data_IF_784655808996
#
_entry.id   IF_784655808996
#
_cell.length_a   1.000
_cell.length_b   1.000
_cell.length_c   1.000
_cell.angle_alpha   90.00
_cell.angle_beta   90.00
_cell.angle_gamma   90.00
#
_symmetry.space_group_name_H-M   'P 1'
#
loop_
_entity.id
_entity.type
_entity.pdbx_description
1 polymer ?
#
# COMPACT_ATOMS: atom_id res chain seq x y z
N UNK A 1 -12.79 25.48 16.55
CA UNK A 1 -13.14 25.41 15.26
C UNK A 1 -12.46 24.01 15.20
N UNK A 2 -12.01 22.91 15.13
CA UNK A 2 -11.71 21.84 14.98
C UNK A 2 -11.99 21.22 13.63
N UNK A 3 -10.84 21.34 13.09
CA UNK A 3 -10.61 20.81 11.60
C UNK A 3 -10.44 19.29 11.86
N UNK A 4 -11.32 18.32 11.26
CA UNK A 4 -10.79 16.47 11.37
C UNK A 4 -10.05 16.28 10.38
N UNK A 5 -9.05 16.53 9.70
CA UNK A 5 -8.47 15.63 9.14
C UNK A 5 -8.67 14.58 8.59
N UNK A 6 -9.49 14.10 7.38
CA UNK A 6 -9.83 12.90 7.08
C UNK A 6 -8.79 11.57 6.58
N UNK A 7 -8.63 11.23 7.48
CA UNK A 7 -7.56 9.54 7.58
C UNK A 7 -8.21 9.06 6.71
N UNK A 8 -7.00 8.93 5.58
CA UNK A 8 -6.98 8.12 4.52
C UNK A 8 -6.90 6.97 4.70
N UNK A 9 -7.53 5.90 3.94
CA UNK A 9 -7.20 4.42 3.78
C UNK A 9 -7.43 3.61 2.49
N UNK A 10 -7.20 2.48 2.95
CA UNK A 10 -6.40 1.61 1.36
C UNK A 10 -6.76 0.32 1.52
N UNK A 11 -7.56 -0.12 0.70
CA UNK A 11 -7.35 -1.90 0.50
C UNK A 11 -7.28 -2.58 0.08
N UNK A 12 -6.40 -3.29 0.31
CA UNK A 12 -5.88 -4.24 -0.87
C UNK A 12 -6.28 -5.66 -0.39
N UNK A 13 -7.27 -6.40 -1.83
CA UNK A 13 -8.24 -7.33 -1.81
C UNK A 13 -7.24 -8.77 -2.16
N UNK A 14 -5.55 -8.95 -1.85
CA UNK A 14 -4.81 -9.55 -2.15
C UNK A 14 -3.88 -9.63 -1.01
N UNK A 15 -2.88 -10.93 -0.66
CA UNK A 15 -1.83 -10.86 0.02
C UNK A 15 -0.50 -10.18 -0.68
N UNK A 16 0.46 -9.72 0.36
CA UNK A 16 1.76 -9.85 0.22
C UNK A 16 2.82 -10.58 0.71
N UNK A 17 2.23 -11.77 -0.01
CA UNK A 17 3.23 -12.84 0.32
C UNK A 17 2.56 -14.46 -0.05
N UNK A 18 3.52 -15.42 -0.38
CA UNK A 18 3.44 -16.40 -0.93
C UNK A 18 1.45 -17.05 -0.71
N UNK A 19 1.20 -17.73 -1.48
CA UNK A 19 -0.21 -18.76 -1.51
C UNK A 19 -1.11 -17.82 -2.36
N UNK A 20 -1.14 -16.37 -2.29
CA UNK A 20 -2.04 -15.46 -3.06
C UNK A 20 -1.22 -14.01 -3.61
N UNK A 21 0.05 -13.96 -3.11
CA UNK A 21 1.07 -13.39 -4.23
C UNK A 21 1.79 -14.06 -4.65
N UNK A 22 1.89 -14.57 -5.91
CA UNK A 22 2.80 -15.03 -6.86
C UNK A 22 3.90 -14.53 -6.81
N UNK A 23 5.11 -15.81 -7.22
CA UNK A 23 6.32 -15.16 -7.26
C UNK A 23 6.69 -13.94 -7.98
N UNK A 24 6.09 -14.02 -9.21
CA UNK A 24 5.90 -13.45 -10.23
C UNK A 24 5.15 -11.96 -10.21
N UNK A 25 4.29 -11.82 -8.92
CA UNK A 25 4.03 -10.45 -8.72
C UNK A 25 5.12 -10.08 -7.73
N UNK A 26 5.60 -10.55 -6.37
CA UNK A 26 6.65 -10.30 -6.00
C UNK A 26 7.97 -9.90 -6.58
N UNK A 27 8.32 -10.57 -7.73
CA UNK A 27 9.72 -10.18 -8.41
C UNK A 27 9.34 -8.96 -9.28
N UNK A 28 8.14 -8.74 -9.66
CA UNK A 28 7.71 -7.65 -10.24
C UNK A 28 8.72 -6.11 -9.96
N UNK A 29 9.23 -5.03 -10.75
CA UNK A 29 10.15 -4.33 -10.43
C UNK A 29 8.79 -2.74 -9.54
N UNK A 30 7.79 -3.35 -9.97
CA UNK A 30 6.65 -2.09 -9.18
C UNK A 30 6.52 -2.85 -7.86
N UNK A 31 6.76 -3.69 -7.29
CA UNK A 31 6.35 -4.46 -6.15
C UNK A 31 6.91 -3.72 -4.94
N UNK A 32 7.77 -3.56 -5.01
CA UNK A 32 8.42 -2.56 -3.49
C UNK A 32 7.76 -1.26 -4.03
N UNK A 33 7.89 -0.44 -4.82
CA UNK A 33 7.14 0.79 -5.05
C UNK A 33 5.44 0.95 -4.81
N UNK A 34 4.91 -0.21 -5.13
CA UNK A 34 3.64 -0.18 -4.67
C UNK A 34 3.15 0.04 -3.44
N UNK A 35 3.86 -0.71 -2.35
CA UNK A 35 3.79 -1.01 -1.13
C UNK A 35 4.32 0.33 -0.42
N UNK A 36 5.58 0.22 -1.15
CA UNK A 36 6.29 1.77 -0.03
C UNK A 36 5.41 3.17 -0.32
N UNK A 37 4.72 3.37 -1.23
CA UNK A 37 4.15 4.84 -1.99
C UNK A 37 2.70 4.65 -1.64
N UNK A 38 2.33 3.76 -0.92
CA UNK A 38 1.08 2.99 -0.35
C UNK A 38 0.86 3.36 1.18
N UNK A 39 2.45 2.84 1.47
CA UNK A 39 2.32 3.53 3.06
C UNK A 39 2.52 4.81 3.33
N UNK A 40 3.20 5.82 2.65
CA UNK A 40 3.66 6.84 2.65
C UNK A 40 2.26 7.89 2.07
N UNK A 41 1.58 7.52 1.30
CA UNK A 41 0.56 8.13 1.08
C UNK A 41 -0.35 8.17 2.36
N UNK A 42 -0.51 6.83 2.65
CA UNK A 42 -1.86 6.94 4.31
C UNK A 42 -0.82 7.28 5.37
N UNK A 43 0.40 7.94 5.50
CA UNK A 43 0.83 8.50 6.29
C UNK A 43 1.10 10.04 6.23
N UNK A 44 0.65 10.11 5.25
CA UNK A 44 0.94 11.60 4.97
C UNK A 44 2.21 11.98 4.38
N UNK A 45 2.62 11.52 3.48
CA UNK A 45 4.93 11.67 3.85
C UNK A 45 4.99 11.61 2.37
N UNK A 46 4.12 11.69 1.64
CA UNK A 46 4.06 11.76 0.00
C UNK A 46 3.14 13.18 -0.60
#
# INVERSE_FOLDING_TARGET
>A
MFYFQPKLKLSYASDISPHWAPEEFMQWDGYEQLFDRSVRWLSHEL
#
